data_IF_401707311999
#
_entry.id   IF_401707311999
#
_cell.length_a   1.000
_cell.length_b   1.000
_cell.length_c   1.000
_cell.angle_alpha   90.00
_cell.angle_beta   90.00
_cell.angle_gamma   90.00
#
_symmetry.space_group_name_H-M   'P 1'
#
loop_
_entity.id
_entity.type
_entity.pdbx_description
1 polymer ?
#
# COMPACT_ATOMS: atom_id res chain seq x y z
N UNK A 1 2.04 -20.22 -20.91
CA UNK A 1 2.86 -20.89 -19.92
C UNK A 1 2.76 -20.73 -18.89
N UNK A 2 1.74 -21.32 -17.53
CA UNK A 2 1.97 -21.20 -16.23
C UNK A 2 3.76 -21.00 -16.01
N UNK A 3 4.48 -19.85 -14.96
CA UNK A 3 5.37 -19.60 -14.81
C UNK A 3 5.79 -21.21 -14.33
N UNK A 4 6.93 -21.84 -14.29
CA UNK A 4 7.56 -23.32 -13.90
C UNK A 4 7.74 -22.99 -12.59
N UNK A 5 6.61 -23.52 -11.70
CA UNK A 5 6.29 -23.25 -10.36
C UNK A 5 7.51 -23.42 -9.30
N UNK A 6 9.06 -24.00 -9.85
CA UNK A 6 10.82 -23.66 -9.48
C UNK A 6 10.21 -22.27 -10.04
N UNK A 7 10.47 -22.33 -11.18
CA UNK A 7 10.74 -20.38 -11.33
C UNK A 7 10.07 -19.39 -10.55
N UNK A 8 8.96 -19.60 -10.65
CA UNK A 8 8.09 -18.60 -9.89
C UNK A 8 8.91 -18.34 -7.99
N UNK A 9 9.12 -19.39 -7.41
CA UNK A 9 9.42 -19.50 -6.05
C UNK A 9 11.08 -18.76 -6.10
N UNK A 10 11.68 -19.21 -7.15
CA UNK A 10 12.89 -18.46 -7.12
C UNK A 10 12.69 -17.00 -7.09
N UNK A 11 12.28 -16.44 -7.99
CA UNK A 11 12.11 -15.02 -8.50
C UNK A 11 10.88 -14.80 -7.22
N UNK A 12 10.38 -14.96 -7.01
CA UNK A 12 9.17 -14.66 -5.88
C UNK A 12 10.62 -14.41 -4.37
N UNK A 13 11.49 -15.44 -4.05
CA UNK A 13 12.35 -15.63 -3.27
C UNK A 13 13.45 -15.14 -3.18
N UNK A 14 13.83 -14.22 -4.30
CA UNK A 14 14.53 -13.46 -4.72
C UNK A 14 13.98 -11.82 -4.69
N UNK A 15 12.60 -11.72 -5.14
CA UNK A 15 12.35 -10.29 -4.76
C UNK A 15 11.91 -9.96 -3.46
N UNK A 16 11.44 -11.05 -2.94
CA UNK A 16 11.03 -10.54 -1.14
C UNK A 16 12.59 -10.38 -0.35
N UNK A 17 13.52 -11.48 -0.65
CA UNK A 17 14.84 -10.66 -0.13
C UNK A 17 15.27 -9.39 -0.33
N UNK A 18 15.39 -9.03 -1.52
CA UNK A 18 15.75 -7.54 -1.82
C UNK A 18 14.31 -6.54 -1.20
N UNK A 19 13.56 -7.00 -1.20
CA UNK A 19 12.02 -6.44 -0.04
C UNK A 19 12.62 -5.82 0.81
N UNK A 20 12.88 -6.37 1.72
CA UNK A 20 13.78 -6.66 3.28
C UNK A 20 14.74 -7.02 3.40
N UNK A 21 16.01 -6.29 2.84
CA UNK A 21 17.39 -6.60 2.79
C UNK A 21 17.91 -7.46 3.13
N UNK A 22 17.36 -8.72 2.91
CA UNK A 22 17.32 -9.86 3.72
C UNK A 22 17.02 -10.20 4.64
N UNK A 23 16.35 -9.22 5.64
CA UNK A 23 15.89 -9.51 6.72
C UNK A 23 14.55 -9.79 7.00
N UNK A 24 14.07 -10.49 8.22
CA UNK A 24 12.68 -10.69 8.59
C UNK A 24 11.67 -10.31 7.67
N UNK A 25 11.13 -11.40 7.61
CA UNK A 25 9.44 -10.35 6.73
C UNK A 25 8.54 -10.25 7.56
N UNK A 26 8.21 -8.54 7.64
CA UNK A 26 7.42 -7.75 8.62
C UNK A 26 6.10 -8.24 8.22
N UNK A 27 6.00 -8.72 7.18
CA UNK A 27 4.24 -8.64 6.77
C UNK A 27 4.15 -10.01 6.11
N UNK A 28 3.01 -10.55 5.51
CA UNK A 28 2.97 -12.21 5.13
C UNK A 28 2.73 -12.04 3.83
N UNK A 29 3.18 -12.25 3.09
CA UNK A 29 3.54 -12.43 1.15
C UNK A 29 2.37 -11.80 0.93
N UNK A 30 0.99 -12.57 0.78
CA UNK A 30 -0.30 -12.25 0.06
C UNK A 30 -0.74 -10.59 0.60
N UNK A 31 -0.27 -10.68 1.79
CA UNK A 31 -0.67 -9.02 2.00
C UNK A 31 0.15 -7.99 0.76
N UNK A 32 1.36 -8.29 1.14
CA UNK A 32 2.43 -7.38 0.38
C UNK A 32 1.91 -7.02 -1.49
N UNK A 33 1.50 -8.59 -1.78
CA UNK A 33 1.26 -8.89 -3.03
C UNK A 33 0.12 -7.57 -3.07
N UNK A 34 -1.08 -7.39 -2.08
CA UNK A 34 -2.23 -6.41 -2.55
C UNK A 34 -2.15 -4.94 -3.47
N UNK A 35 -2.68 -4.61 -4.01
CA UNK A 35 -2.84 -3.14 -4.43
C UNK A 35 -2.50 -2.45 -3.56
N UNK A 36 -1.90 -1.05 -3.38
CA UNK A 36 -1.68 -0.22 -2.72
C UNK A 36 -3.20 0.17 -2.17
N UNK A 37 -3.80 0.63 -2.73
CA UNK A 37 -5.24 0.68 -1.90
C UNK A 37 -5.85 -0.19 -1.08
N UNK A 38 -5.65 -1.15 -1.33
CA UNK A 38 -5.80 -2.34 -0.18
C UNK A 38 -4.72 -2.58 0.50
N UNK A 39 -3.82 -1.81 0.73
CA UNK A 39 -2.63 -1.68 1.94
C UNK A 39 -1.75 -2.73 1.52
N UNK A 40 -1.49 -3.60 0.47
CA UNK A 40 0.00 -3.70 -0.10
C UNK A 40 0.80 -2.84 -0.62
N UNK A 41 1.54 -3.50 -1.35
CA UNK A 41 2.89 -2.94 -1.50
C UNK A 41 2.83 -2.98 -3.45
N UNK A 42 1.48 -2.87 -4.07
CA UNK A 42 1.41 -3.35 -5.51
C UNK A 42 2.29 -4.14 -5.99
N UNK A 43 3.03 -4.88 -5.26
CA UNK A 43 3.54 -6.09 -5.72
C UNK A 43 3.04 -7.12 -6.48
N UNK A 44 2.76 -6.95 -7.58
CA UNK A 44 2.27 -8.10 -8.48
C UNK A 44 2.54 -9.63 -8.43
N UNK A 45 1.96 -10.44 -7.93
CA UNK A 45 1.85 -12.12 -8.04
C UNK A 45 2.24 -12.74 -9.25
N UNK A 46 3.46 -12.99 -9.57
CA UNK A 46 3.99 -13.43 -11.19
C UNK A 46 3.01 -14.51 -11.79
N UNK A 47 2.44 -15.29 -10.54
CA UNK A 47 1.65 -16.52 -11.54
C UNK A 47 0.17 -15.66 -11.75
N UNK A 48 -0.38 -14.68 -11.42
CA UNK A 48 -1.60 -14.04 -11.71
C UNK A 48 -1.45 -12.92 -12.63
N UNK A 49 0.15 -12.34 -12.91
CA UNK A 49 0.35 -11.29 -13.74
C UNK A 49 0.60 -12.01 -15.33
N UNK A 50 1.08 -13.75 -15.56
CA UNK A 50 1.36 -14.17 -16.11
C UNK A 50 -0.04 -15.00 -17.00
N UNK A 51 -1.16 -15.63 -16.05
CA UNK A 51 -2.35 -15.83 -16.21
C UNK A 51 -3.06 -14.54 -16.84
N UNK A 52 -3.40 -13.09 -16.69
CA UNK A 52 -3.44 -12.10 -17.34
C UNK A 52 -2.95 -11.58 -18.61
N UNK A 53 -2.08 -12.00 -18.85
CA UNK A 53 -1.17 -11.99 -20.23
C UNK A 53 -1.34 -13.02 -21.17
N UNK A 54 -1.76 -14.08 -20.41
CA UNK A 54 -1.74 -15.25 -21.03
C UNK A 54 -3.55 -15.65 -21.70
N UNK A 55 -4.18 -15.05 -20.79
CA UNK A 55 -5.52 -14.54 -21.32
C UNK A 55 -5.65 -13.95 -22.05
N UNK A 56 -4.81 -12.39 -22.09
CA UNK A 56 -4.56 -11.49 -23.33
C UNK A 56 -4.21 -11.59 -24.35
N UNK A 57 -3.29 -12.50 -24.30
CA UNK A 57 -2.60 -13.10 -25.68
C UNK A 57 -3.81 -14.17 -26.32
N UNK A 58 -4.18 -15.00 -25.55
CA UNK A 58 -5.13 -15.68 -26.37
C UNK A 58 -5.89 -15.49 -27.05
N UNK A 59 -7.00 -14.03 -26.50
CA UNK A 59 -7.70 -13.40 -26.90
C UNK A 59 -6.86 -12.55 -28.27
N UNK A 60 -6.04 -11.94 -28.27
CA UNK A 60 -5.20 -10.96 -29.62
C UNK A 60 -5.01 -12.02 -30.73
N UNK A 61 -5.00 -13.37 -30.21
CA UNK A 61 -4.42 -14.32 -31.36
C UNK A 61 -5.95 -14.63 -32.06
N UNK A 62 -6.75 -14.64 -31.00
CA UNK A 62 -8.18 -15.38 -31.61
C UNK A 62 -8.93 -14.20 -32.56
N UNK A 63 -8.33 -12.71 -32.43
CA UNK A 63 -8.70 -11.85 -32.97
C UNK A 63 -7.80 -11.12 -34.02
N UNK A 64 -6.92 -11.92 -34.03
CA UNK A 64 -5.60 -11.95 -35.30
C UNK A 64 -6.32 -12.00 -36.59
N UNK A 65 -5.94 -10.63 -37.26
CA UNK A 65 -6.07 -10.68 -38.76
C UNK A 65 -5.05 -11.42 -39.48
N UNK A 66 -4.14 -12.34 -39.19
CA UNK A 66 -3.58 -13.76 -39.31
C UNK A 66 -4.28 -14.70 -39.54
N UNK A 67 -4.80 -15.42 -40.38
CA UNK A 67 -5.80 -16.34 -40.34
C UNK A 67 -5.08 -17.26 -39.66
N UNK A 68 -3.98 -18.04 -40.26
CA UNK A 68 -3.42 -18.67 -39.59
C UNK A 68 -3.40 -18.62 -37.71
N UNK A 69 -2.76 -17.42 -37.62
CA UNK A 69 -2.96 -17.22 -36.27
C UNK A 69 -4.23 -17.48 -34.99
N UNK A 70 -5.53 -17.20 -36.32
CA UNK A 70 -6.87 -17.44 -35.38
C UNK A 70 -6.98 -19.03 -35.37
N UNK A 71 -6.26 -19.46 -36.73
CA UNK A 71 -7.16 -20.85 -37.13
C UNK A 71 -6.52 -21.63 -36.14
N UNK A 72 -4.92 -21.45 -35.06
CA UNK A 72 -4.23 -22.51 -34.34
C UNK A 72 -4.91 -21.98 -33.27
N UNK A 73 -5.15 -20.72 -33.03
CA UNK A 73 -5.11 -20.27 -32.06
C UNK A 73 -7.18 -21.28 -31.35
N UNK A 74 -7.95 -21.10 -32.71
CA UNK A 74 -9.22 -21.49 -32.35
C UNK A 74 -8.88 -23.29 -32.46
N UNK A 75 -8.47 -23.86 -33.16
CA UNK A 75 -7.60 -25.35 -32.94
C UNK A 75 -7.65 -26.00 -31.57
N UNK A 76 -6.49 -25.37 -31.22
CA UNK A 76 -6.19 -25.69 -29.86
C UNK A 76 -6.74 -24.98 -28.77
N UNK A 77 -7.84 -24.30 -29.05
CA UNK A 77 -9.12 -23.90 -27.69
C UNK A 77 -9.91 -25.20 -27.64
N UNK A 78 -10.11 -25.24 -29.01
CA UNK A 78 -10.93 -26.83 -28.81
C UNK A 78 -12.33 -26.60 -28.29
N UNK A 79 -13.16 -27.60 -27.57
CA UNK A 79 -14.46 -26.94 -26.95
C UNK A 79 -14.52 -25.61 -26.25
N UNK A 80 -13.76 -25.33 -25.39
CA UNK A 80 -13.43 -24.20 -24.94
C UNK A 80 -13.53 -22.70 -25.41
N UNK A 81 -13.16 -22.92 -26.87
CA UNK A 81 -13.38 -21.22 -27.52
C UNK A 81 -14.67 -21.08 -27.47
N UNK A 82 -15.48 -21.55 -26.90
CA UNK A 82 -17.07 -20.88 -26.53
C UNK A 82 -16.85 -20.05 -25.54
N UNK A 83 -16.24 -20.22 -24.87
CA UNK A 83 -15.99 -19.33 -23.41
C UNK A 83 -15.37 -17.89 -24.00
N UNK A 84 -14.75 -17.96 -25.15
CA UNK A 84 -14.00 -16.71 -25.65
C UNK A 84 -15.38 -16.34 -26.88
N UNK A 85 -15.56 -16.81 -27.45
CA UNK A 85 -16.57 -16.48 -28.65
C UNK A 85 -18.03 -17.49 -28.81
N UNK A 86 -18.91 -17.85 -28.36
CA UNK A 86 -19.74 -18.61 -28.25
C UNK A 86 -20.01 -18.72 -29.87
N UNK A 87 -20.39 -17.17 -30.69
CA UNK A 87 -20.53 -17.59 -32.18
C UNK A 87 -19.52 -18.14 -32.68
N UNK A 88 -18.14 -17.83 -33.01
CA UNK A 88 -17.11 -18.67 -33.72
C UNK A 88 -17.09 -19.73 -33.26
N UNK A 89 -18.05 -20.53 -32.14
CA UNK A 89 -17.92 -22.17 -32.19
C UNK A 89 -18.66 -22.46 -32.81
N UNK A 90 -17.96 -23.90 -33.85
CA UNK A 90 -19.43 -24.36 -34.73
C UNK A 90 -18.27 -25.79 -34.72
N UNK A 91 -19.79 -26.79 -35.15
CA UNK A 91 -18.88 -28.44 -35.14
C UNK A 91 -18.32 -28.89 -36.79
N UNK A 92 -18.49 -27.87 -37.23
CA UNK A 92 -17.92 -28.42 -38.23
C UNK A 92 -16.84 -27.74 -39.06
N UNK A 93 -16.23 -27.08 -37.73
CA UNK A 93 -14.59 -26.47 -38.02
C UNK A 93 -13.71 -28.13 -37.25
N UNK A 94 -12.73 -27.80 -37.77
CA UNK A 94 -11.24 -28.64 -37.37
C UNK A 94 -11.26 -27.99 -36.02
N UNK A 95 -10.64 -29.13 -34.83
CA UNK A 95 -10.81 -28.96 -33.63
C UNK A 95 -8.96 -29.80 -33.38
N UNK A 96 -8.58 -30.10 -32.12
CA UNK A 96 -7.74 -30.59 -31.33
C UNK A 96 -8.95 -31.40 -30.64
N UNK A 97 -8.64 -32.88 -30.02
CA UNK A 97 -9.41 -33.69 -29.65
C UNK A 97 -9.56 -33.27 -28.14
N UNK A 98 -8.13 -32.83 -27.41
CA UNK A 98 -8.32 -32.22 -26.38
C UNK A 98 -7.75 -30.46 -26.37
N UNK A 99 -8.11 -29.53 -25.63
CA UNK A 99 -7.59 -28.38 -25.45
C UNK A 99 -5.95 -28.23 -25.11
N UNK A 100 -4.77 -27.65 -25.78
CA UNK A 100 -3.68 -27.75 -25.46
C UNK A 100 -3.37 -27.34 -24.09
N UNK A 101 -2.32 -27.59 -23.35
CA UNK A 101 -2.41 -27.26 -21.74
C UNK A 101 -2.01 -25.40 -21.72
N UNK A 102 -1.72 -24.98 -22.81
CA UNK A 102 -1.75 -23.63 -23.15
C UNK A 102 -2.85 -23.38 -22.94
N UNK A 103 -3.47 -23.15 -24.18
CA UNK A 103 -4.60 -22.58 -23.92
C UNK A 103 -5.74 -22.95 -23.33
N UNK A 104 -5.17 -24.64 -22.50
CA UNK A 104 -6.64 -24.85 -21.38
C UNK A 104 -6.66 -23.85 -20.19
N UNK A 105 -5.22 -23.04 -20.14
CA UNK A 105 -4.59 -22.56 -18.47
C UNK A 105 -5.62 -20.58 -19.02
N UNK A 106 -6.01 -20.50 -20.20
CA UNK A 106 -6.34 -19.21 -20.73
C UNK A 106 -7.69 -19.54 -20.05
N UNK A 107 -8.11 -20.34 -20.62
CA UNK A 107 -9.72 -20.69 -20.67
C UNK A 107 -10.18 -21.09 -19.23
N UNK A 108 -9.32 -21.43 -18.41
CA UNK A 108 -9.87 -21.74 -17.08
C UNK A 108 -9.85 -20.49 -16.55
N UNK A 109 -8.64 -19.51 -16.57
CA UNK A 109 -8.70 -18.55 -15.68
C UNK A 109 -9.72 -17.33 -16.39
N UNK A 110 -9.99 -17.39 -17.63
CA UNK A 110 -11.34 -16.50 -17.75
C UNK A 110 -12.79 -16.91 -17.54
N UNK A 111 -12.41 -18.37 -17.21
CA UNK A 111 -13.85 -18.85 -16.23
C UNK A 111 -13.95 -19.00 -15.09
N UNK A 112 -12.97 -18.64 -14.38
CA UNK A 112 -12.97 -18.21 -13.03
C UNK A 112 -13.39 -16.60 -12.91
N UNK A 113 -12.99 -15.58 -13.77
CA UNK A 113 -12.63 -14.10 -13.89
C UNK A 113 -14.34 -14.15 -13.94
N UNK A 114 -15.19 -14.69 -15.13
CA UNK A 114 -16.72 -14.72 -15.15
C UNK A 114 -17.47 -15.32 -14.18
N UNK A 115 -16.83 -16.58 -13.46
CA UNK A 115 -18.01 -16.97 -12.14
C UNK A 115 -17.54 -15.76 -11.23
N UNK A 116 -16.18 -14.87 -11.03
CA UNK A 116 -16.26 -13.98 -9.79
C UNK A 116 -17.21 -12.69 -10.35
N UNK A 117 -16.76 -12.26 -11.61
CA UNK A 117 -17.61 -11.21 -12.16
C UNK A 117 -18.25 -10.96 -13.58
N UNK A 118 -19.52 -11.59 -13.06
CA UNK A 118 -20.79 -11.29 -14.34
C UNK A 118 -20.77 -10.40 -14.85
N UNK A 119 -20.91 -10.97 -16.63
CA UNK A 119 -20.38 -9.62 -17.85
C UNK A 119 -19.52 -8.96 -17.49
N UNK A 120 -18.37 -9.13 -17.28
CA UNK A 120 -17.50 -8.73 -17.26
C UNK A 120 -16.78 -9.00 -18.97
N UNK A 121 -16.53 -7.49 -19.70
CA UNK A 121 -16.15 -7.54 -21.07
C UNK A 121 -14.36 -7.08 -20.82
N UNK A 122 -13.73 -7.92 -21.59
CA UNK A 122 -12.54 -8.06 -21.61
C UNK A 122 -11.33 -6.97 -22.58
N UNK A 123 -12.21 -6.23 -23.39
CA UNK A 123 -11.34 -5.41 -24.10
C UNK A 123 -11.53 -3.78 -23.39
N UNK A 124 -12.19 -3.68 -23.01
CA UNK A 124 -12.27 -2.37 -22.27
C UNK A 124 -10.88 -2.61 -20.64
N UNK A 125 -10.73 -3.65 -20.65
CA UNK A 125 -9.61 -3.43 -19.13
C UNK A 125 -8.35 -3.73 -19.73
N UNK A 126 -7.79 -2.76 -18.60
CA UNK A 126 -5.96 -2.68 -18.74
C UNK A 126 -5.41 -3.87 -18.23
N UNK A 127 -4.52 -4.53 -18.59
CA UNK A 127 -3.21 -5.10 -17.72
C UNK A 127 -3.83 -5.27 -16.25
N UNK A 128 -3.59 -4.08 -15.77
CA UNK A 128 -3.38 -3.84 -14.37
C UNK A 128 -4.84 -4.06 -13.64
N UNK A 129 -6.04 -3.37 -14.07
CA UNK A 129 -7.29 -3.86 -13.91
C UNK A 129 -7.44 -5.64 -13.92
N UNK A 130 -7.01 -6.02 -15.02
CA UNK A 130 -6.80 -7.50 -14.99
C UNK A 130 -6.64 -8.02 -13.79
N UNK A 131 -5.44 -7.76 -13.42
CA UNK A 131 -4.45 -8.34 -12.75
C UNK A 131 -5.59 -8.49 -10.93
N UNK A 132 -5.56 -7.28 -10.83
CA UNK A 132 -6.55 -6.83 -9.40
C UNK A 132 -7.73 -7.22 -9.37
N UNK A 133 -8.60 -8.20 -10.15
CA UNK A 133 -9.48 -8.82 -10.45
C UNK A 133 -9.05 -10.18 -10.08
N UNK A 134 -8.13 -10.93 -10.60
CA UNK A 134 -7.49 -12.08 -10.59
C UNK A 134 -7.32 -11.80 -8.99
N UNK A 135 -6.66 -10.91 -8.36
CA UNK A 135 -6.15 -11.52 -7.22
C UNK A 135 -7.27 -11.70 -5.91
N UNK A 136 -6.57 -12.81 -5.84
CA UNK A 136 -7.34 -13.31 -4.29
C UNK A 136 -7.90 -12.63 -3.35
N UNK A 137 -9.07 -12.36 -2.51
CA UNK A 137 -9.14 -12.19 -1.40
C UNK A 137 -8.05 -12.62 -0.49
N UNK A 138 -7.62 -11.74 0.86
CA UNK A 138 -6.59 -12.06 1.36
C UNK A 138 -7.37 -13.78 2.68
N UNK A 139 -6.43 -14.61 2.71
CA UNK A 139 -7.24 -15.40 3.31
C UNK A 139 -6.90 -14.84 5.29
N UNK A 140 -8.48 -15.35 5.76
CA UNK A 140 -8.79 -14.83 7.12
C UNK A 140 -7.50 -14.85 7.99
N UNK A 141 -6.73 -15.64 8.35
CA UNK A 141 -5.50 -15.35 8.94
C UNK A 141 -4.72 -13.92 8.39
N UNK A 142 -4.56 -13.52 7.07
CA UNK A 142 -3.84 -12.78 6.85
C UNK A 142 -4.56 -11.33 7.21
N UNK A 143 -5.87 -11.25 7.69
CA UNK A 143 -6.46 -10.46 7.83
C UNK A 143 -6.81 -10.13 9.34
N UNK A 144 -6.28 -9.17 9.72
CA UNK A 144 -5.81 -8.65 11.17
C UNK A 144 -7.27 -7.76 11.59
N UNK A 145 -7.87 -8.17 12.56
CA UNK A 145 -9.41 -7.90 13.05
C UNK A 145 -9.52 -6.22 13.60
N UNK A 146 -8.48 -5.83 13.84
CA UNK A 146 -8.15 -4.28 13.58
C UNK A 146 -8.43 -3.38 12.37
N UNK A 147 -7.64 -4.11 11.25
CA UNK A 147 -7.73 -3.50 10.06
C UNK A 147 -9.31 -3.50 9.40
N UNK A 148 -9.79 -4.71 9.47
CA UNK A 148 -11.09 -4.78 9.43
C UNK A 148 -12.17 -3.60 9.76
N UNK A 149 -11.81 -2.96 11.31
CA UNK A 149 -13.06 -2.28 12.18
C UNK A 149 -12.31 -1.07 11.44
N UNK A 150 -11.18 -1.07 11.17
CA UNK A 150 -10.76 0.78 11.12
C UNK A 150 -10.04 0.92 9.75
N UNK A 151 -11.29 0.85 8.91
CA UNK A 151 -10.87 1.23 7.40
C UNK A 151 -9.61 2.47 7.03
N UNK A 152 -8.25 1.69 6.81
CA UNK A 152 -7.64 2.53 6.79
C UNK A 152 -7.11 3.93 5.60
N UNK A 153 -6.50 4.47 5.50
CA UNK A 153 -6.50 5.60 4.40
C UNK A 153 -4.81 5.26 3.59
N UNK A 154 -5.22 3.84 2.80
CA UNK A 154 -3.94 3.69 2.50
C UNK A 154 -3.46 4.70 1.25
N UNK A 155 -4.04 5.31 0.54
CA UNK A 155 -3.83 6.50 -0.09
C UNK A 155 -2.83 7.93 0.14
N UNK A 156 -3.33 7.82 1.58
CA UNK A 156 -2.89 8.90 2.14
C UNK A 156 -0.87 7.83 3.14
N UNK A 157 -1.42 6.89 3.57
CA UNK A 157 0.15 5.93 4.20
C UNK A 157 1.06 6.09 2.94
N UNK A 158 0.52 6.35 1.73
CA UNK A 158 1.38 5.83 0.70
C UNK A 158 1.38 6.79 -0.20
N UNK A 159 1.00 8.15 0.42
CA UNK A 159 1.21 9.28 -0.75
C UNK A 159 2.34 9.48 -1.11
N UNK A 160 2.37 10.46 -2.02
CA UNK A 160 3.83 10.85 -2.86
C UNK A 160 4.47 11.88 -2.31
N UNK A 161 3.63 13.01 -1.48
CA UNK A 161 4.43 13.74 -0.51
C UNK A 161 5.17 13.30 0.50
N UNK A 162 4.80 12.17 0.85
CA UNK A 162 5.59 11.47 1.91
C UNK A 162 6.78 10.71 1.20
N UNK A 163 8.29 11.00 1.76
CA UNK A 163 9.40 10.19 1.46
C UNK A 163 9.08 8.95 2.22
N UNK A 164 10.15 8.31 1.40
CA UNK A 164 10.10 7.04 1.71
C UNK A 164 10.22 6.26 3.04
N UNK A 165 10.91 7.13 3.93
CA UNK A 165 10.78 6.80 5.38
C UNK A 165 9.55 7.06 6.56
N UNK A 166 9.22 8.01 5.73
CA UNK A 166 7.79 7.82 6.71
C UNK A 166 6.41 7.23 5.95
N UNK A 167 6.89 7.20 4.81
CA UNK A 167 5.44 5.73 4.36
C UNK A 167 5.92 4.42 4.56
N UNK A 168 6.80 4.09 4.59
CA UNK A 168 7.41 2.84 5.32
C UNK A 168 6.89 2.53 6.87
N UNK A 169 7.62 3.90 7.97
CA UNK A 169 6.75 4.24 8.63
C UNK A 169 5.38 4.01 9.05
N UNK A 170 4.46 4.65 8.14
CA UNK A 170 3.35 4.61 8.06
C UNK A 170 2.51 3.44 8.08
N UNK A 171 3.41 2.81 7.06
CA UNK A 171 2.32 1.44 6.58
C UNK A 171 3.12 0.03 7.91
N UNK A 172 3.82 0.64 8.26
CA UNK A 172 4.19 -0.33 9.35
C UNK A 172 3.54 -0.13 10.49
N UNK A 173 3.44 1.20 11.16
CA UNK A 173 2.26 1.82 11.80
C UNK A 173 0.61 1.32 11.93
N UNK A 174 0.61 1.34 10.21
CA UNK A 174 -1.14 0.60 10.12
C UNK A 174 -0.94 -0.44 10.29
N UNK A 175 0.09 -1.38 9.96
CA UNK A 175 0.12 -2.66 9.90
C UNK A 175 0.65 -3.18 11.18
N UNK A 176 0.87 -2.57 11.96
CA UNK A 176 0.95 -2.48 13.44
C UNK A 176 2.31 -3.76 13.71
N UNK A 177 3.07 -3.92 13.16
CA UNK A 177 4.49 -4.32 12.85
C UNK A 177 5.65 -3.37 13.15
N UNK A 178 5.71 -2.33 13.67
CA UNK A 178 6.94 -1.48 14.05
C UNK A 178 7.20 -2.22 15.29
N UNK A 179 8.73 -2.42 15.38
CA UNK A 179 9.07 -2.70 16.40
C UNK A 179 9.49 -2.29 18.06
N UNK A 180 8.58 -2.90 18.78
CA UNK A 180 8.67 -2.51 20.07
C UNK A 180 8.95 -3.28 20.88
N UNK A 181 9.18 -2.62 22.17
CA UNK A 181 10.10 -3.74 23.17
C UNK A 181 9.16 -4.51 24.18
N UNK A 182 7.51 -4.50 23.75
CA UNK A 182 7.02 -5.51 24.05
C UNK A 182 6.49 -6.42 22.58
N UNK A 183 6.68 -6.31 21.58
CA UNK A 183 6.63 -7.17 20.21
C UNK A 183 8.47 -6.80 19.81
N UNK A 184 9.05 -7.56 20.60
CA UNK A 184 10.74 -7.32 19.75
C UNK A 184 10.45 -8.58 18.41
N UNK A 185 11.23 -8.20 17.90
CA UNK A 185 11.63 -8.85 16.87
C UNK A 185 11.87 -10.19 16.99
N UNK A 186 11.80 -10.79 17.96
CA UNK A 186 11.83 -11.76 18.74
C UNK A 186 10.85 -12.56 19.33
N UNK A 187 10.64 -14.02 19.18
CA UNK A 187 9.28 -14.60 19.67
C UNK A 187 9.24 -14.39 21.28
N UNK A 188 9.64 -14.12 21.73
CA UNK A 188 9.69 -13.63 23.38
C UNK A 188 8.80 -12.10 23.50
N UNK A 189 7.43 -12.57 23.90
CA UNK A 189 7.25 -10.99 24.86
C UNK A 189 8.04 -10.76 25.87
N UNK A 190 9.37 -9.85 25.60
CA UNK A 190 9.56 -8.98 26.97
C UNK A 190 8.21 -8.01 27.64
N UNK A 191 8.62 -7.60 28.90
CA UNK A 191 7.79 -6.60 29.74
C UNK A 191 8.04 -5.50 28.98
N UNK A 192 7.75 -5.13 28.24
CA UNK A 192 8.57 -3.66 27.50
C UNK A 192 8.03 -2.74 28.33
N UNK A 193 9.59 -2.02 28.96
CA UNK A 193 9.02 -0.24 29.41
C UNK A 193 8.83 0.30 28.84
N UNK A 194 8.20 1.76 28.16
CA UNK A 194 8.62 2.29 27.87
C UNK A 194 9.77 3.36 27.82
N UNK A 195 10.88 3.79 27.09
CA UNK A 195 11.78 4.33 27.15
C UNK A 195 11.82 6.19 27.80
N UNK A 196 10.50 6.36 27.58
CA UNK A 196 10.27 7.93 27.80
C UNK A 196 10.14 7.94 29.29
N UNK A 197 9.05 7.18 30.02
CA UNK A 197 8.20 7.15 31.24
C UNK A 197 8.07 5.93 31.76
N UNK A 198 8.76 4.82 31.34
CA UNK A 198 9.05 3.68 32.64
C UNK A 198 7.52 2.91 32.81
N UNK A 199 6.49 3.36 31.75
CA UNK A 199 5.04 2.46 31.86
C UNK A 199 4.97 1.39 31.01
N UNK A 200 4.12 0.69 30.69
CA UNK A 200 4.26 -0.69 30.12
C UNK A 200 4.03 -0.11 28.27
N UNK A 201 5.14 -0.74 27.73
CA UNK A 201 5.47 -0.09 25.89
C UNK A 201 4.29 -0.54 24.93
N UNK A 202 3.26 0.03 24.94
CA UNK A 202 2.34 -0.44 23.47
C UNK A 202 2.35 0.52 22.97
N UNK A 203 2.30 0.27 21.40
CA UNK A 203 1.99 1.22 20.57
C UNK A 203 0.31 2.44 20.84
N UNK A 204 -0.20 2.38 21.54
CA UNK A 204 -1.24 3.74 21.72
C UNK A 204 -0.24 4.22 22.88
N UNK A 205 -0.27 3.49 24.06
CA UNK A 205 0.69 4.71 24.63
C UNK A 205 2.10 5.43 23.87
N UNK A 206 3.01 4.94 23.26
CA UNK A 206 4.31 5.36 22.46
C UNK A 206 3.31 6.85 21.96
N UNK A 207 2.26 6.28 21.07
CA UNK A 207 1.58 7.38 20.07
C UNK A 207 0.51 8.41 20.49
N UNK A 208 0.46 8.08 21.78
CA UNK A 208 -0.93 8.43 21.88
C UNK A 208 -1.16 9.15 23.93
N UNK A 209 -0.97 8.26 24.38
CA UNK A 209 -1.21 8.28 25.95
C UNK A 209 0.36 8.84 26.85
N UNK A 210 1.65 8.85 26.32
CA UNK A 210 2.69 8.73 26.92
C UNK A 210 2.81 10.16 26.83
N UNK A 211 3.90 11.32 27.49
CA UNK A 211 3.69 12.66 28.05
C UNK A 211 3.84 13.44 26.84
N UNK A 212 4.91 13.45 26.12
CA UNK A 212 5.83 13.80 25.01
C UNK A 212 4.75 13.88 23.83
N UNK A 213 4.31 12.72 23.35
CA UNK A 213 3.37 12.28 22.49
C UNK A 213 1.76 13.32 22.56
N UNK A 214 1.36 12.85 23.81
CA UNK A 214 -0.05 13.72 24.12
C UNK A 214 0.22 14.88 24.03
N UNK A 215 1.47 15.79 24.36
CA UNK A 215 1.52 17.09 24.39
C UNK A 215 1.83 17.67 22.72
N UNK A 216 1.83 16.77 21.89
CA UNK A 216 2.49 17.15 20.47
C UNK A 216 0.39 17.19 19.63
N UNK A 217 -0.01 15.95 20.26
CA UNK A 217 -1.10 15.62 19.94
C UNK A 217 -2.21 16.65 20.09
N UNK A 218 -2.22 17.13 21.54
CA UNK A 218 -2.98 18.22 22.09
C UNK A 218 -2.62 19.16 20.75
N UNK A 219 -1.17 19.86 20.78
CA UNK A 219 -1.09 21.17 19.47
C UNK A 219 -1.70 20.53 18.59
N UNK A 220 -1.43 19.31 17.81
CA UNK A 220 -2.40 19.62 16.40
C UNK A 220 -3.92 19.40 16.91
N UNK A 221 -4.30 18.93 17.65
CA UNK A 221 -5.62 18.98 18.10
C UNK A 221 -5.97 20.57 18.07
N UNK A 222 -5.86 21.57 18.89
CA UNK A 222 -5.93 23.19 18.96
C UNK A 222 -5.46 23.40 17.68
N UNK A 223 -4.28 23.36 16.78
CA UNK A 223 -4.30 23.85 15.61
C UNK A 223 -5.54 23.34 14.46
N UNK A 224 -6.29 22.12 14.63
CA UNK A 224 -7.29 21.83 14.11
C UNK A 224 -8.53 22.09 14.47
N UNK A 225 -8.83 22.73 15.68
CA UNK A 225 -10.00 22.58 16.47
C UNK A 225 -10.72 21.82 16.80
N UNK A 226 -10.24 20.30 16.96
CA UNK A 226 -10.35 19.07 17.29
C UNK A 226 -10.38 19.36 19.15
N UNK A 227 -10.88 18.46 19.56
CA UNK A 227 -11.04 17.85 21.13
C UNK A 227 -10.03 17.02 21.59
N UNK A 228 -9.33 16.33 20.65
CA UNK A 228 -8.38 15.70 20.62
C UNK A 228 -8.00 14.85 19.44
N UNK A 229 -6.77 14.13 19.08
CA UNK A 229 -6.11 13.20 17.88
C UNK A 229 -6.44 11.98 18.70
N UNK A 230 -7.48 11.08 18.19
CA UNK A 230 -7.92 9.48 18.72
C UNK A 230 -6.32 8.72 18.32
N UNK A 231 -6.14 7.74 18.41
CA UNK A 231 -4.27 7.19 18.09
C UNK A 231 -4.93 5.97 17.00
N UNK A 232 -6.69 5.92 16.55
CA UNK A 232 -6.82 5.60 15.63
C UNK A 232 -6.39 6.64 14.31
N UNK A 233 -6.47 7.84 14.50
CA UNK A 233 -6.16 8.88 13.52
C UNK A 233 -4.60 8.87 12.98
N UNK A 234 -4.08 8.71 14.30
CA UNK A 234 -2.53 8.43 13.84
C UNK A 234 -2.18 7.22 13.54
N UNK A 235 -2.74 6.19 13.69
CA UNK A 235 -2.74 5.00 12.94
C UNK A 235 -3.14 4.39 11.47
N UNK A 236 -4.11 5.28 11.36
CA UNK A 236 -4.63 4.61 10.05
C UNK A 236 -5.21 5.84 9.06
N UNK A 237 -4.92 7.22 9.45
CA UNK A 237 -4.99 8.72 9.42
C UNK A 237 -6.80 8.68 8.59
N UNK A 238 -7.32 8.48 9.76
CA UNK A 238 -9.25 7.80 9.99
C UNK A 238 -9.33 7.95 11.62
N UNK A 239 -10.37 9.34 11.69
CA UNK A 239 -11.16 10.26 10.79
C UNK A 239 -9.95 11.51 10.51
N UNK A 240 -10.12 12.03 9.36
CA UNK A 240 -9.46 13.37 9.04
C UNK A 240 -10.24 14.93 9.14
N UNK A 241 -9.41 15.77 9.19
CA UNK A 241 -10.23 16.81 9.54
C UNK A 241 -10.80 17.52 8.09
N UNK A 242 -12.29 18.29 8.22
CA UNK A 242 -12.51 18.59 6.97
C UNK A 242 -11.74 19.88 6.14
N UNK A 243 -11.04 19.98 6.55
CA UNK A 243 -10.36 20.74 5.61
C UNK A 243 -8.44 20.77 5.81
N UNK A 244 -7.97 21.44 5.14
CA UNK A 244 -6.62 21.09 5.12
C UNK A 244 -5.59 19.78 5.01
N UNK A 245 -6.21 18.97 4.64
CA UNK A 245 -6.21 16.91 5.14
C UNK A 245 -4.82 16.85 4.71
N UNK A 246 -3.64 17.52 3.51
CA UNK A 246 -2.55 17.17 3.04
C UNK A 246 -1.42 17.89 4.22
N UNK A 247 -2.04 19.25 4.89
CA UNK A 247 -1.21 19.63 5.75
C UNK A 247 -1.32 18.69 7.01
N UNK A 248 -2.64 18.26 7.44
CA UNK A 248 -2.87 17.49 8.75
C UNK A 248 -1.59 16.56 8.62
N UNK A 249 -1.92 15.96 7.70
CA UNK A 249 -1.02 14.25 7.52
C UNK A 249 0.28 14.59 7.83
N UNK A 250 0.54 15.55 7.02
CA UNK A 250 2.11 15.96 7.05
C UNK A 250 2.72 15.99 8.50
N UNK A 251 2.18 16.85 9.13
CA UNK A 251 2.47 17.42 10.71
C UNK A 251 1.98 16.26 11.15
N UNK A 252 0.91 15.22 11.46
CA UNK A 252 0.49 14.05 12.16
C UNK A 252 1.45 13.17 11.81
N UNK A 253 1.73 12.80 10.37
CA UNK A 253 2.54 11.97 10.14
C UNK A 253 4.35 11.87 10.97
N UNK A 254 4.73 13.24 10.55
CA UNK A 254 6.14 14.20 10.95
C UNK A 254 6.21 14.07 12.64
N UNK A 255 5.04 14.07 13.19
CA UNK A 255 5.00 14.39 15.05
C UNK A 255 5.33 12.82 15.28
N UNK A 256 4.69 11.90 14.73
CA UNK A 256 4.80 10.42 14.81
C UNK A 256 6.18 9.40 14.71
N UNK A 257 6.30 10.87 13.31
CA UNK A 257 7.65 9.48 12.66
C UNK A 257 9.00 10.62 13.93
N UNK A 258 8.83 11.40 14.30
CA UNK A 258 10.08 12.06 15.48
C UNK A 258 10.01 11.97 17.00
N UNK A 259 8.44 11.33 17.54
CA UNK A 259 8.32 10.45 18.22
C UNK A 259 9.12 9.29 18.23
N UNK A 260 8.79 8.35 16.91
CA UNK A 260 9.40 6.70 16.65
C UNK A 260 10.64 7.26 16.60
N UNK A 261 11.70 8.30 15.81
CA UNK A 261 13.25 8.21 15.72
C UNK A 261 13.62 8.53 17.94
N UNK A 262 12.98 9.39 18.36
CA UNK A 262 13.41 9.60 19.39
C UNK A 262 13.37 8.41 20.44
N UNK A 263 11.96 7.66 20.32
CA UNK A 263 11.96 6.39 21.13
C UNK A 263 13.09 5.33 20.75
N UNK A 264 13.65 5.11 19.48
CA UNK A 264 14.66 4.55 19.04
C UNK A 264 15.92 4.82 19.89
N UNK A 265 16.44 6.11 19.49
CA UNK A 265 17.39 6.50 19.96
C UNK A 265 17.42 6.27 21.55
N UNK A 266 16.28 7.06 22.48
CA UNK A 266 16.13 6.77 24.23
C UNK A 266 16.21 4.83 24.51
N UNK A 267 15.95 4.44 23.46
CA UNK A 267 16.59 2.85 23.76
C UNK A 267 17.75 2.20 23.39
N UNK A 268 18.62 2.77 22.28
CA UNK A 268 19.54 2.28 21.79
C UNK A 268 20.64 3.16 22.57
N UNK A 269 20.23 4.41 22.39
CA UNK A 269 21.52 5.22 22.75
C UNK A 269 21.42 6.37 24.06
N UNK A 270 20.40 5.46 24.65
CA UNK A 270 19.66 6.72 25.99
C UNK A 270 19.14 8.07 26.00
N UNK A 271 19.31 8.68 24.74
CA UNK A 271 18.71 9.98 24.67
C UNK A 271 17.43 9.83 24.36
N UNK A 272 17.03 11.29 25.17
CA UNK A 272 15.79 11.48 25.60
C UNK A 272 15.34 12.49 25.09
N UNK A 273 15.04 13.35 23.74
CA UNK A 273 14.89 14.73 23.69
C UNK A 273 14.02 15.43 23.93
N UNK A 274 13.75 16.02 24.16
CA UNK A 274 12.74 17.20 25.06
C UNK A 274 11.45 17.54 24.05
N UNK A 275 10.38 18.35 24.11
CA UNK A 275 9.46 18.61 23.55
C UNK A 275 9.85 19.66 22.47
N UNK A 276 10.29 20.71 22.70
CA UNK A 276 11.63 21.65 21.80
C UNK A 276 12.38 21.28 20.64
N UNK A 277 12.71 19.96 21.10
CA UNK A 277 13.86 19.07 20.42
C UNK A 277 13.01 18.68 19.25
N UNK A 278 11.74 17.59 19.40
CA UNK A 278 11.60 17.07 18.47
C UNK A 278 10.57 18.38 17.43
N UNK A 279 10.25 19.22 17.88
CA UNK A 279 9.39 20.48 17.22
C UNK A 279 10.23 21.31 16.76
N UNK A 280 11.20 21.69 16.90
CA UNK A 280 12.50 22.02 15.74
C UNK A 280 12.73 21.03 14.60
N UNK A 281 13.13 19.62 14.94
CA UNK A 281 13.28 18.79 14.08
C UNK A 281 11.78 18.82 12.81
N UNK A 282 10.99 18.29 13.72
CA UNK A 282 9.21 18.70 12.76
C UNK A 282 9.56 19.75 11.83
N UNK A 283 9.39 20.74 12.50
CA UNK A 283 9.65 22.52 11.52
C UNK A 283 10.22 22.15 10.62
N UNK A 284 12.27 21.59 10.84
CA UNK A 284 12.60 21.26 9.47
C UNK A 284 12.46 20.77 8.78
N UNK A 285 11.74 19.39 9.11
CA UNK A 285 11.27 18.66 7.94
C UNK A 285 10.37 18.39 7.22
N UNK A 286 9.11 19.54 7.60
CA UNK A 286 7.76 20.11 6.91
C UNK A 286 8.32 20.90 6.28
N UNK A 287 9.47 22.24 6.49
CA UNK A 287 9.93 22.78 5.50
C UNK A 287 10.64 22.14 4.23
N UNK A 288 11.42 21.22 4.50
CA UNK A 288 12.32 20.67 3.25
C UNK A 288 11.01 20.00 2.30
N UNK A 289 10.07 18.94 2.88
CA UNK A 289 8.79 18.56 2.17
C UNK A 289 8.01 19.46 1.62
N UNK A 290 7.70 20.66 2.28
CA UNK A 290 6.80 21.95 1.57
C UNK A 290 7.85 22.83 0.23
N UNK A 291 8.97 22.53 0.82
CA UNK A 291 9.98 23.57 0.05
C UNK A 291 9.86 22.35 -1.32
N UNK A 292 10.39 21.31 -0.99
CA UNK A 292 10.64 20.12 -2.41
C UNK A 292 9.23 19.89 -3.20
N UNK A 293 7.75 20.36 -2.33
CA UNK A 293 6.77 20.07 -3.22
C UNK A 293 6.47 21.40 -3.88
N UNK A 294 6.87 22.47 -3.52
CA UNK A 294 6.75 23.74 -3.98
C UNK A 294 7.25 23.65 -5.96
N UNK A 295 8.82 23.38 -5.46
CA UNK A 295 9.86 23.32 -6.52
C UNK A 295 9.33 22.34 -7.47
N UNK A 296 8.85 20.86 -6.91
CA UNK A 296 7.71 19.79 -8.22
C UNK A 296 6.85 20.20 -8.74
N UNK A 297 5.68 20.98 -7.91
CA UNK A 297 4.32 21.09 -8.30
C UNK A 297 4.97 22.70 -9.20
N UNK A 298 5.11 23.18 -8.84
CA UNK A 298 5.30 24.77 -9.05
C UNK A 298 4.09 25.68 -8.45
N UNK A 299 4.25 27.07 -8.25
CA UNK A 299 3.81 28.02 -7.88
C UNK A 299 2.16 27.58 -7.30
N UNK A 300 1.52 27.28 -8.41
CA UNK A 300 0.17 27.54 -8.34
C UNK A 300 -0.98 26.04 -8.18
N UNK A 301 0.12 24.94 -8.65
CA UNK A 301 -0.69 23.66 -8.17
C UNK A 301 -0.01 23.70 -6.74
N UNK A 302 1.04 24.17 -6.28
CA UNK A 302 1.37 24.38 -5.10
C UNK A 302 0.52 24.59 -4.02
N UNK A 303 0.16 26.01 -4.05
CA UNK A 303 -0.94 26.35 -3.71
C UNK A 303 -2.67 26.20 -3.27
N UNK A 304 -2.62 25.58 -5.10
CA UNK A 304 -4.08 24.84 -4.82
C UNK A 304 -3.91 23.94 -3.70
N UNK A 305 -2.82 22.81 -3.57
CA UNK A 305 -2.97 21.63 -2.89
C UNK A 305 -2.50 21.26 -1.25
N UNK A 306 -1.97 23.16 -0.99
CA UNK A 306 -1.29 23.32 0.19
C UNK A 306 -2.20 24.57 0.90
N UNK A 307 -2.30 24.98 0.30
CA UNK A 307 -2.56 26.64 0.84
C UNK A 307 -3.97 27.02 1.32
N UNK A 308 -4.80 26.01 1.18
CA UNK A 308 -6.95 26.10 1.64
C UNK A 308 -7.22 25.44 2.34
N UNK A 309 -7.52 25.72 3.61
CA UNK A 309 -7.01 26.95 4.10
C UNK A 309 -5.40 26.56 4.55
N UNK A 310 -4.23 27.63 4.89
CA UNK A 310 -3.07 27.29 5.27
C UNK A 310 -3.10 27.64 6.82
N UNK A 311 -2.55 26.53 7.40
CA UNK A 311 -2.99 26.11 8.79
C UNK A 311 -1.18 26.18 9.53
N UNK A 312 -0.30 25.41 9.38
CA UNK A 312 0.56 24.76 9.22
C UNK A 312 2.11 25.72 9.03
N UNK A 313 1.48 26.70 7.47
CA UNK A 313 2.69 27.50 6.72
C UNK A 313 1.91 28.58 6.51
N UNK A 314 2.63 29.84 6.24
CA UNK A 314 2.59 31.11 5.37
C UNK A 314 3.44 30.74 4.43
N UNK A 315 2.94 31.77 3.22
CA UNK A 315 3.86 32.10 1.94
C UNK A 315 4.09 33.14 1.50
N UNK A 316 5.09 34.23 1.85
CA UNK A 316 4.92 35.49 1.61
C UNK A 316 6.53 35.75 0.95
N UNK A 317 6.00 36.75 -0.32
CA UNK A 317 7.02 36.82 -1.24
C UNK A 317 7.73 36.02 -1.73
N UNK A 318 7.35 34.69 -1.99
CA UNK A 318 7.85 33.42 -2.46
C UNK A 318 9.32 32.72 -1.47
N UNK A 319 8.70 33.13 0.05
CA UNK A 319 9.36 32.72 1.00
C UNK A 319 8.20 31.48 2.05
N UNK A 320 8.63 30.59 2.46
CA UNK A 320 7.71 29.61 2.70
C UNK A 320 8.19 29.75 4.46
N UNK A 321 7.11 29.89 5.67
CA UNK A 321 7.45 29.96 6.73
C UNK A 321 6.91 28.72 7.55
N UNK A 322 6.89 28.36 8.72
CA UNK A 322 6.44 27.24 9.43
C UNK A 322 5.71 28.25 10.58
N UNK A 323 4.81 28.08 10.40
CA UNK A 323 3.72 28.91 12.02
C UNK A 323 3.61 28.42 13.28
N UNK A 324 3.63 27.13 13.28
CA UNK A 324 3.34 25.89 14.21
C UNK A 324 4.13 26.14 15.66
#
# INVERSE_FOLDING_TARGET
MPVATRTKLVLEGLLFRFLWSGSSMYVARPVIKLPRNKGGLGIPDLGIVASALHLRWTRVALESDMLLTRSFASFFLSTRLRLFSPEAFSNSVPRAGTPSPFYAGAASTLARLRDANPGIELDSLELHDLVDLLTPDLPAHCVRYDLSRHSPNWKLITASFLDAKRATFMYRMARGCLPITFRPFTKIPTRGKCPFCGSREDLVHIFSQCALPAALLQRIASLYGHPGVPFETVRFLNPLPAQAVNQYVLLLVECSYQVWVARCAAVFDGRRPGLHELLAKVRKEIWFVLHRERQRLGVKKFLETWHRPAVIFSESGGQITITF
#
